data_IF_127618243277
#
_entry.id   IF_127618243277
#
_cell.length_a   1.000
_cell.length_b   1.000
_cell.length_c   1.000
_cell.angle_alpha   90.00
_cell.angle_beta   90.00
_cell.angle_gamma   90.00
#
_symmetry.space_group_name_H-M   'P 1'
#
loop_
_entity.id
_entity.type
_entity.pdbx_description
1 polymer ?
#
# COMPACT_ATOMS: atom_id res chain seq x y z
N UNK A 1 0.55 18.13 -13.68
CA UNK A 1 0.02 17.15 -12.76
C UNK A 1 0.66 16.91 -11.81
N UNK A 2 -0.25 17.27 -10.33
CA UNK A 2 0.56 17.24 -9.28
C UNK A 2 0.49 15.10 -9.05
N UNK A 3 1.46 14.54 -8.85
CA UNK A 3 1.93 13.05 -8.46
C UNK A 3 1.07 13.05 -7.21
N UNK A 4 0.34 12.14 -6.94
CA UNK A 4 -0.42 12.10 -5.50
C UNK A 4 1.12 11.43 -4.67
N UNK A 5 1.09 11.80 -3.83
CA UNK A 5 2.49 11.51 -2.84
C UNK A 5 1.58 10.17 -2.23
N UNK A 6 2.23 8.84 -2.84
CA UNK A 6 1.56 7.78 -2.08
C UNK A 6 2.79 7.25 -1.65
N UNK A 7 2.13 6.62 0.23
CA UNK A 7 3.26 5.56 0.83
C UNK A 7 3.03 4.54 1.48
N UNK A 8 3.89 3.97 1.49
CA UNK A 8 3.17 2.34 1.65
C UNK A 8 3.83 1.98 3.38
N UNK A 9 3.36 1.20 3.57
CA UNK A 9 3.23 0.55 5.40
C UNK A 9 3.44 -0.59 5.53
N UNK A 10 4.48 -1.76 5.62
CA UNK A 10 4.40 -3.46 5.15
C UNK A 10 3.98 -3.29 7.06
N UNK A 11 3.10 -4.40 7.03
CA UNK A 11 2.31 -5.07 8.11
C UNK A 11 2.08 -6.50 8.04
N UNK A 12 2.99 -7.23 8.81
CA UNK A 12 2.78 -8.81 8.29
C UNK A 12 3.29 -8.92 6.82
N UNK A 13 2.42 -10.25 6.44
CA UNK A 13 2.18 -10.16 4.98
C UNK A 13 1.49 -9.40 3.70
N UNK A 14 1.46 -8.08 4.40
CA UNK A 14 0.54 -7.07 3.87
C UNK A 14 1.32 -5.81 3.42
N UNK A 15 0.95 -5.30 2.01
CA UNK A 15 1.30 -3.84 2.22
C UNK A 15 0.21 -2.91 2.17
N UNK A 16 0.32 -2.11 3.14
CA UNK A 16 -0.73 -0.89 2.87
C UNK A 16 -0.43 0.22 2.42
N UNK A 17 -1.16 0.37 1.37
CA UNK A 17 -0.89 2.18 0.40
C UNK A 17 -1.97 3.02 0.37
N UNK A 18 -1.48 4.24 1.23
CA UNK A 18 -2.05 5.35 1.99
C UNK A 18 -1.09 6.50 1.45
N UNK A 19 -1.94 7.44 1.51
CA UNK A 19 -1.83 9.07 1.45
C UNK A 19 -2.33 9.57 2.74
N UNK A 20 -1.45 10.48 2.70
CA UNK A 20 -1.92 11.79 3.77
C UNK A 20 -2.81 13.27 3.04
N UNK A 21 -3.87 13.10 3.33
CA UNK A 21 -5.22 14.17 3.19
C UNK A 21 -4.73 15.48 4.13
N UNK A 22 -4.51 16.35 3.86
CA UNK A 22 -5.12 17.67 5.09
C UNK A 22 -5.14 17.29 6.18
N UNK A 23 -6.60 16.15 6.78
CA UNK A 23 -7.16 16.63 7.88
C UNK A 23 -7.41 14.50 8.15
N UNK A 24 -7.01 14.04 6.80
CA UNK A 24 -7.35 12.45 7.22
C UNK A 24 -5.92 11.59 6.55
N UNK A 25 -6.12 10.56 7.00
CA UNK A 25 -5.11 9.10 6.52
C UNK A 25 -6.14 8.55 5.35
N UNK A 26 -5.76 8.24 3.83
CA UNK A 26 -6.48 7.92 2.65
C UNK A 26 -5.70 6.76 2.73
N UNK A 27 -6.80 5.50 3.05
CA UNK A 27 -5.92 4.11 2.59
C UNK A 27 -6.59 4.10 1.42
N UNK A 28 -5.49 3.61 -0.29
CA UNK A 28 -5.92 3.40 -1.78
C UNK A 28 -5.72 2.06 -1.45
N UNK A 29 -5.45 0.79 -1.40
CA UNK A 29 -5.58 -0.02 -1.38
C UNK A 29 -4.41 -1.10 -0.11
N UNK A 30 -5.09 -2.30 0.03
CA UNK A 30 -4.70 -3.34 0.81
C UNK A 30 -4.13 -4.46 0.05
N UNK A 31 -2.57 -5.03 -0.09
CA UNK A 31 -2.21 -5.91 -1.08
C UNK A 31 -1.95 -6.73 0.02
N UNK A 32 -2.29 -8.12 -0.83
CA UNK A 32 -1.28 -9.22 0.24
C UNK A 32 -0.21 -9.89 -0.65
N UNK A 33 0.89 -9.35 0.33
CA UNK A 33 2.54 -9.64 -0.03
C UNK A 33 2.60 -11.49 0.04
N UNK A 34 1.64 -12.20 -0.10
CA UNK A 34 2.37 -13.38 0.32
C UNK A 34 2.57 -13.60 -1.93
N UNK A 35 3.84 -14.14 -1.53
CA UNK A 35 4.69 -13.79 -3.48
C UNK A 35 3.86 -15.20 -3.60
N UNK A 36 3.18 -15.84 -5.14
CA UNK A 36 2.77 -17.00 -5.75
C UNK A 36 4.37 -17.44 -5.43
N UNK A 37 4.15 -18.41 -4.79
CA UNK A 37 5.05 -19.33 -5.30
C UNK A 37 5.13 -20.08 -6.72
N UNK A 38 5.83 -19.82 -7.39
CA UNK A 38 5.59 -20.33 -8.85
C UNK A 38 6.64 -21.33 -9.35
N UNK A 39 5.52 -23.05 -8.84
CA UNK A 39 6.17 -23.86 -9.18
C UNK A 39 7.34 -24.01 -10.17
N UNK A 40 8.40 -24.31 -9.98
CA UNK A 40 9.45 -24.85 -11.10
C UNK A 40 9.63 -25.74 -11.51
#
# INVERSE_FOLDING_TARGET
METPELRERILGNYRIIYRLKKDAVEIVTIIHGARLLRES
#
